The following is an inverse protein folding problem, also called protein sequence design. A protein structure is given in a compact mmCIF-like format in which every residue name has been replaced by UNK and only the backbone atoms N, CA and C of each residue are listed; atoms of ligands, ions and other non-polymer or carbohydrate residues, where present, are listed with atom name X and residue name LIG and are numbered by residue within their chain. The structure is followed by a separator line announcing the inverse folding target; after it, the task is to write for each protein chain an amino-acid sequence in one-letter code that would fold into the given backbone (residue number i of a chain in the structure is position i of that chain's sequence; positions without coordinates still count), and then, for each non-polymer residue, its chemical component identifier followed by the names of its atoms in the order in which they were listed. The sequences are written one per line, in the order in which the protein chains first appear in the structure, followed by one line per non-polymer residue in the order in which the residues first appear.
data_IF_303762491826
#
_entry.id   IF_303762491826
#
_cell.length_a   1.000
_cell.length_b   1.000
_cell.length_c   1.000
_cell.angle_alpha   90.00
_cell.angle_beta   90.00
_cell.angle_gamma   90.00
#
_symmetry.space_group_name_H-M   'P 1'
#
loop_
_entity.id
_entity.type
_entity.pdbx_description
1 polymer ?
#
# COMPACT_ATOMS: atom_id res chain seq x y z
N UNK A 1 -9.87 14.13 -11.65
CA UNK A 1 -8.89 12.93 -10.68
C UNK A 1 -8.10 13.55 -9.89
N UNK A 2 -8.98 13.17 -8.60
CA UNK A 2 -8.40 13.31 -7.28
C UNK A 2 -7.13 12.90 -6.81
N UNK A 3 -6.42 13.86 -7.46
CA UNK A 3 -4.89 13.57 -7.20
C UNK A 3 -5.04 13.40 -4.86
N UNK A 4 -4.51 12.47 -4.89
CA UNK A 4 -4.45 11.86 -3.65
C UNK A 4 -2.57 12.18 -3.44
N UNK A 5 -1.77 13.56 -2.34
CA UNK A 5 -0.89 13.44 -1.91
C UNK A 5 0.06 12.17 -1.64
N UNK A 6 1.19 11.83 -1.78
CA UNK A 6 1.69 10.87 -0.88
C UNK A 6 2.01 10.71 0.17
N UNK A 7 1.81 10.03 0.95
CA UNK A 7 2.00 9.71 2.26
C UNK A 7 3.10 9.20 2.86
N UNK A 8 3.64 8.79 3.99
CA UNK A 8 4.36 8.06 4.74
C UNK A 8 3.89 6.57 5.58
N UNK A 9 4.22 5.74 5.72
CA UNK A 9 3.55 4.83 6.44
C UNK A 9 5.03 4.09 6.83
N UNK A 10 4.34 3.20 8.40
CA UNK A 10 5.80 2.61 9.46
C UNK A 10 5.26 1.61 9.34
N UNK A 11 6.15 0.23 9.14
CA UNK A 11 5.93 -1.05 9.15
C UNK A 11 7.12 -1.64 9.66
N UNK A 12 7.46 -2.37 10.85
CA UNK A 12 8.79 -2.91 12.01
C UNK A 12 9.97 -2.15 11.59
N UNK A 13 9.82 -0.99 12.00
CA UNK A 13 10.67 -0.18 11.70
C UNK A 13 11.42 0.52 11.01
N UNK A 14 10.82 -0.03 9.62
CA UNK A 14 10.76 1.08 8.38
C UNK A 14 10.08 1.98 7.66
N UNK A 15 10.49 2.83 7.33
CA UNK A 15 9.40 3.92 6.54
C UNK A 15 9.24 3.78 5.04
N UNK A 16 7.79 3.71 4.72
CA UNK A 16 7.98 3.41 3.49
C UNK A 16 7.15 4.45 3.03
N UNK A 17 7.26 4.98 1.60
CA UNK A 17 6.55 5.95 0.60
C UNK A 17 5.56 5.46 -0.18
N UNK A 18 4.49 5.80 -0.04
CA UNK A 18 3.15 5.17 -0.55
C UNK A 18 2.87 6.58 -1.54
N UNK A 19 2.38 6.50 -3.10
CA UNK A 19 2.47 7.01 -4.27
C UNK A 19 0.89 6.65 -4.30
N UNK A 20 -0.38 7.36 -3.77
CA UNK A 20 -1.51 6.77 -4.68
C UNK A 20 -1.56 7.39 -5.99
N UNK A 21 -2.25 6.12 -6.75
CA UNK A 21 -2.68 6.08 -8.22
C UNK A 21 -4.00 5.95 -8.32
N UNK A 22 -4.28 6.25 -8.65
CA UNK A 22 -6.28 6.40 -8.99
C UNK A 22 -6.84 5.00 -8.29
N UNK A 23 -6.93 3.71 -8.30
CA UNK A 23 -6.98 2.46 -7.80
C UNK A 23 -6.01 2.20 -6.97
N UNK A 24 -4.90 2.56 -7.14
CA UNK A 24 -3.80 1.57 -6.98
C UNK A 24 -2.46 2.39 -5.94
N UNK A 25 -1.82 1.52 -5.75
CA UNK A 25 -0.60 2.23 -4.45
C UNK A 25 0.86 1.81 -4.91
N UNK A 26 1.56 3.10 -5.09
CA UNK A 26 2.92 2.47 -5.59
C UNK A 26 3.85 2.52 -4.09
N UNK A 27 4.55 1.66 -3.77
CA UNK A 27 4.86 1.55 -2.51
C UNK A 27 6.53 1.83 -3.16
N UNK A 28 7.43 2.30 -1.82
CA UNK A 28 8.90 2.87 -2.34
C UNK A 28 9.68 2.51 -0.65
N UNK A 29 10.48 2.13 -0.55
CA UNK A 29 11.22 1.78 0.28
C UNK A 29 13.04 2.62 -0.09
N UNK A 30 12.80 4.05 0.64
CA UNK A 30 14.08 4.89 0.34
C UNK A 30 13.89 5.02 -1.68
N UNK A 31 14.76 4.87 -2.00
CA UNK A 31 14.76 4.97 -3.69
C UNK A 31 14.10 3.89 -4.96
N UNK A 32 13.98 2.50 -3.41
CA UNK A 32 13.44 1.41 -4.36
C UNK A 32 11.88 1.17 -4.33
N UNK A 33 11.54 1.18 -5.25
CA UNK A 33 10.02 0.65 -5.57
C UNK A 33 9.85 -1.09 -5.22
N UNK A 34 9.19 -1.14 -4.00
CA UNK A 34 8.84 -1.99 -3.77
C UNK A 34 7.62 -2.85 -4.62
N UNK A 35 6.76 -2.11 -4.99
CA UNK A 35 5.68 -2.94 -6.10
C UNK A 35 4.24 -1.79 -6.12
N UNK A 36 3.35 -1.97 -6.74
CA UNK A 36 2.48 -1.74 -7.23
C UNK A 36 1.39 -2.88 -6.35
N UNK A 37 -0.12 -1.95 -5.46
CA UNK A 37 -0.58 -2.74 -4.72
C UNK A 37 -1.63 -2.47 -4.63
N UNK A 38 -2.94 -3.09 -4.60
CA UNK A 38 -4.24 -2.59 -4.57
C UNK A 38 -5.27 -3.31 -3.66
N UNK A 39 -6.42 -2.70 -3.58
CA UNK A 39 -7.48 -3.16 -2.63
C UNK A 39 -8.53 -4.09 -3.77
N UNK A 40 -8.48 -4.99 -3.24
CA UNK A 40 -9.54 -5.76 -3.53
C UNK A 40 -10.37 -6.78 -2.67
N UNK A 41 -11.47 -6.50 -3.26
CA UNK A 41 -12.52 -6.91 -2.66
C UNK A 41 -13.05 -8.57 -2.71
N UNK A 42 -12.93 -9.39 -1.83
CA UNK A 42 -13.59 -10.83 -1.84
C UNK A 42 -14.72 -11.15 -1.17
N UNK A 43 -14.64 -12.64 -1.00
CA UNK A 43 -16.10 -12.98 0.02
C UNK A 43 -15.68 -13.37 0.88
N UNK A 44 -14.79 -12.79 1.29
CA UNK A 44 -14.23 -12.97 3.12
C UNK A 44 -13.97 -10.93 3.28
N UNK A 45 -13.61 -10.34 2.83
CA UNK A 45 -13.55 -9.37 2.99
C UNK A 45 -12.55 -8.50 1.64
N UNK A 46 -12.14 -6.77 2.24
CA UNK A 46 -11.01 -6.49 1.66
C UNK A 46 -9.66 -7.24 1.83
N UNK A 47 -9.15 -7.41 0.72
CA UNK A 47 -7.65 -8.00 0.83
C UNK A 47 -6.58 -7.22 0.11
N UNK A 48 -5.50 -7.16 0.01
CA UNK A 48 -4.07 -6.72 -0.79
C UNK A 48 -3.65 -7.17 -1.60
N UNK A 49 -3.42 -7.48 -2.92
CA UNK A 49 -2.53 -8.06 -4.20
C UNK A 49 -1.84 -7.02 -4.38
N UNK A 50 -0.96 -7.61 -5.30
CA UNK A 50 0.17 -7.08 -6.16
C UNK A 50 0.56 -7.99 -7.22
N UNK A 51 0.96 -7.69 -8.12
CA UNK A 51 1.78 -8.28 -9.09
C UNK A 51 3.71 -8.44 -9.22
N UNK A 52 3.83 -7.71 -7.98
CA UNK A 52 5.39 -7.85 -7.85
C UNK A 52 5.68 -8.54 -6.70
N UNK A 53 6.93 -9.32 -6.39
CA UNK A 53 7.70 -10.30 -5.32
C UNK A 53 7.58 -9.49 -4.60
N UNK A 54 6.54 -9.70 -3.68
CA UNK A 54 6.02 -9.15 -2.16
C UNK A 54 5.63 -10.36 -1.27
N UNK A 55 6.36 -10.82 -0.06
CA UNK A 55 5.74 -11.79 0.60
C UNK A 55 4.24 -10.94 1.24
N UNK A 56 3.18 -11.50 1.41
CA UNK A 56 2.35 -12.06 1.65
C UNK A 56 1.64 -11.41 2.97
N UNK A 57 1.89 -11.74 4.13
CA UNK A 57 2.46 -11.23 5.37
C UNK A 57 3.00 -9.66 5.15
N UNK A 58 4.37 -9.38 4.19
CA UNK A 58 4.05 -7.64 4.57
C UNK A 58 3.32 -6.74 3.38
N UNK A 59 2.78 -7.66 2.48
CA UNK A 59 1.41 -6.80 1.85
C UNK A 59 0.48 -6.82 2.56
N UNK A 60 0.09 -7.30 3.46
CA UNK A 60 -1.32 -7.09 4.19
C UNK A 60 -0.55 -6.20 5.34
N UNK A 61 0.09 -6.16 6.09
CA UNK A 61 0.60 -4.88 6.72
C UNK A 61 1.05 -3.33 6.31
N UNK A 62 1.46 -3.10 5.08
CA UNK A 62 1.18 -2.55 4.17
C UNK A 62 -0.16 -1.89 3.56
N UNK A 63 -1.18 -2.30 3.55
CA UNK A 63 -2.60 -2.52 3.18
C UNK A 63 -3.27 -2.12 4.66
N UNK A 64 -3.09 -2.51 5.45
CA UNK A 64 -3.78 -2.22 7.12
C UNK A 64 -2.97 -0.71 6.96
N UNK A 65 -1.97 -0.70 6.92
CA UNK A 65 -1.56 0.97 7.48
C UNK A 65 -1.32 2.17 6.57
N UNK A 66 -2.13 1.30 5.44
CA UNK A 66 -2.92 2.32 4.17
C UNK A 66 -3.82 2.77 4.01
N UNK A 67 -5.17 2.04 4.92
CA UNK A 67 -6.37 2.47 5.58
C UNK A 67 -6.25 3.17 6.69
N UNK A 68 -5.29 2.95 7.61
CA UNK A 68 -5.33 3.62 8.75
C UNK A 68 -4.75 4.77 8.65
N UNK A 69 -4.26 5.39 7.30
CA UNK A 69 -4.03 6.42 6.84
C UNK A 69 -4.82 7.31 6.35
N UNK A 70 -5.56 6.71 5.75
CA UNK A 70 -6.77 7.56 4.83
C UNK A 70 -7.76 8.17 5.59
N UNK A 71 -8.63 9.59 5.85
CA UNK A 71 -9.20 10.31 6.61
C UNK A 71 -10.35 9.51 5.98
N UNK A 72 -10.71 9.77 7.15
CA UNK A 72 -12.47 9.06 7.55
C UNK A 72 -13.39 10.08 6.37
#
# INVERSE_FOLDING_TARGET
MTEKEPFEIYIDGEMLTVIPQDETYIVYKGMSKLGDIMPHQDDEGLVWVTGDLIPLDYLAQIGEQIEASRPR
#
